data_IF_160087020954
#
_entry.id   IF_160087020954
#
_cell.length_a   1.000
_cell.length_b   1.000
_cell.length_c   1.000
_cell.angle_alpha   90.00
_cell.angle_beta   90.00
_cell.angle_gamma   90.00
#
_symmetry.space_group_name_H-M   'P 1'
#
loop_
_entity.id
_entity.type
_entity.pdbx_description
1 polymer ?
#
# COMPACT_ATOMS: atom_id res chain seq x y z
N UNK A 1 -8.48 -18.12 -50.25
CA UNK A 1 -9.31 -17.27 -49.24
C UNK A 1 -10.05 -17.73 -47.97
N UNK A 2 -10.17 -18.82 -48.00
CA UNK A 2 -10.69 -19.24 -46.79
C UNK A 2 -10.17 -20.22 -45.97
N UNK A 3 -9.06 -20.66 -46.27
CA UNK A 3 -7.63 -21.29 -45.24
C UNK A 3 -7.08 -20.12 -44.50
N UNK A 4 -6.82 -19.18 -44.78
CA UNK A 4 -6.24 -17.73 -43.97
C UNK A 4 -7.27 -17.31 -43.09
N UNK A 5 -8.81 -18.06 -42.72
CA UNK A 5 -9.44 -17.11 -42.18
C UNK A 5 -9.47 -17.86 -40.48
N UNK A 6 -9.10 -19.22 -41.32
CA UNK A 6 -9.67 -20.48 -40.46
C UNK A 6 -7.71 -20.60 -39.18
N UNK A 7 -6.57 -19.53 -40.11
CA UNK A 7 -5.25 -19.76 -39.47
C UNK A 7 -5.66 -18.51 -38.22
N UNK A 8 -6.33 -17.26 -38.66
CA UNK A 8 -6.49 -16.17 -38.03
C UNK A 8 -6.95 -16.52 -36.48
N UNK A 9 -8.48 -17.36 -36.44
CA UNK A 9 -9.19 -17.49 -35.88
C UNK A 9 -8.49 -18.56 -34.75
N UNK A 10 -7.39 -19.04 -35.39
CA UNK A 10 -6.70 -20.24 -34.35
C UNK A 10 -5.70 -19.27 -33.49
N UNK A 11 -4.97 -18.46 -34.21
CA UNK A 11 -4.12 -17.88 -33.69
C UNK A 11 -4.50 -16.46 -32.59
N UNK A 12 -5.70 -16.31 -32.76
CA UNK A 12 -6.13 -15.18 -31.86
C UNK A 12 -7.14 -16.11 -30.64
N UNK A 13 -7.30 -17.63 -30.52
CA UNK A 13 -7.90 -18.02 -29.73
C UNK A 13 -6.57 -18.72 -28.64
N UNK A 14 -5.49 -18.16 -28.85
CA UNK A 14 -4.21 -18.69 -28.06
C UNK A 14 -3.42 -17.69 -27.39
N UNK A 15 -3.93 -16.90 -26.98
CA UNK A 15 -3.70 -15.59 -26.36
C UNK A 15 -3.64 -16.67 -24.38
N UNK A 16 -2.34 -17.04 -24.73
CA UNK A 16 -2.37 -16.86 -22.49
C UNK A 16 -3.16 -16.34 -22.16
N UNK A 17 -3.87 -16.53 -21.03
CA UNK A 17 -4.84 -15.66 -20.62
C UNK A 17 -3.67 -15.14 -19.01
N UNK A 18 -3.16 -14.02 -19.26
CA UNK A 18 -2.30 -13.81 -17.94
C UNK A 18 -2.69 -13.75 -16.81
N UNK A 19 -2.66 -14.60 -15.72
CA UNK A 19 -3.38 -14.20 -14.57
C UNK A 19 -2.33 -13.59 -13.69
N UNK A 20 -2.50 -11.62 -14.07
CA UNK A 20 -1.85 -10.82 -13.24
C UNK A 20 -2.22 -10.98 -11.45
N UNK A 21 -0.70 -11.59 -10.93
CA UNK A 21 -0.87 -11.17 -9.34
C UNK A 21 -1.49 -10.58 -8.94
N UNK A 22 -2.46 -10.61 -8.25
CA UNK A 22 -3.28 -9.62 -7.26
C UNK A 22 -2.30 -9.14 -6.68
N UNK A 23 -1.27 -8.18 -6.49
CA UNK A 23 -0.48 -7.74 -5.29
C UNK A 23 -1.70 -7.48 -4.39
N UNK A 24 -1.58 -7.86 -2.72
CA UNK A 24 -3.04 -7.64 -1.85
C UNK A 24 -2.14 -5.80 -1.35
N UNK A 25 -3.01 -5.08 -1.72
CA UNK A 25 -3.14 -3.72 -1.40
C UNK A 25 -3.45 -3.35 0.14
N UNK A 26 -2.14 -2.47 0.40
CA UNK A 26 -2.80 -1.94 2.06
C UNK A 26 -3.67 -1.58 2.50
N UNK A 27 -4.23 -1.74 3.27
CA UNK A 27 -6.03 -1.68 3.85
C UNK A 27 -5.32 -0.78 5.02
N UNK A 28 -6.21 0.45 5.23
CA UNK A 28 -5.73 1.61 6.23
C UNK A 28 -7.48 1.29 7.28
N UNK A 29 -7.60 1.30 7.74
CA UNK A 29 -9.04 1.35 8.56
C UNK A 29 -8.78 2.54 10.04
N UNK A 30 -10.04 3.20 10.17
CA UNK A 30 -9.40 4.13 11.03
C UNK A 30 -10.52 3.55 12.32
N UNK A 31 -9.86 3.43 13.54
CA UNK A 31 -10.00 3.05 14.58
C UNK A 31 -10.72 4.17 15.58
N UNK A 32 -10.08 5.28 16.10
CA UNK A 32 -10.42 6.78 16.18
C UNK A 32 -10.01 8.04 15.55
N UNK A 33 -11.08 8.91 14.91
CA UNK A 33 -11.37 9.74 14.38
C UNK A 33 -10.83 10.79 15.64
N UNK A 34 -9.95 11.67 15.06
CA UNK A 34 -10.24 13.11 15.08
C UNK A 34 -11.22 13.99 14.40
N UNK A 35 -11.96 14.88 15.10
CA UNK A 35 -12.58 15.79 14.42
C UNK A 35 -12.14 17.11 14.04
N UNK A 36 -10.90 17.68 15.01
CA UNK A 36 -10.38 18.82 15.01
C UNK A 36 -8.92 18.45 14.41
N UNK A 37 -8.65 18.70 13.50
CA UNK A 37 -7.23 18.18 13.10
C UNK A 37 -6.66 19.84 12.31
N UNK A 38 -6.07 19.92 13.15
CA UNK A 38 -4.85 21.42 12.57
C UNK A 38 -3.53 20.92 11.74
N UNK A 39 -3.07 19.62 11.95
CA UNK A 39 -1.59 18.91 11.48
C UNK A 39 -2.16 17.79 11.06
N UNK A 40 -1.88 17.68 10.00
CA UNK A 40 -1.64 16.17 9.37
C UNK A 40 -0.09 15.41 9.02
N UNK A 41 -0.10 14.16 8.95
CA UNK A 41 0.99 13.77 8.68
C UNK A 41 1.87 13.84 7.36
N UNK A 42 2.90 14.07 6.60
CA UNK A 42 3.57 14.31 5.73
C UNK A 42 4.98 13.82 5.86
N UNK A 43 5.61 13.49 4.32
CA UNK A 43 6.74 13.19 4.53
C UNK A 43 8.24 13.77 5.01
N UNK A 44 8.61 13.57 5.99
CA UNK A 44 9.66 14.05 6.01
C UNK A 44 9.56 14.35 7.80
N UNK A 45 7.91 14.50 8.67
CA UNK A 45 7.42 14.79 10.07
C UNK A 45 8.16 13.88 10.80
N UNK A 46 8.40 14.21 11.55
CA UNK A 46 8.89 12.85 12.68
C UNK A 46 7.60 12.80 13.72
N UNK A 47 7.20 11.36 13.59
CA UNK A 47 6.37 10.70 14.39
C UNK A 47 6.68 9.75 15.95
N UNK A 48 5.91 10.36 16.70
CA UNK A 48 6.29 9.33 18.06
C UNK A 48 4.95 8.29 18.04
N UNK A 49 5.30 7.27 18.47
CA UNK A 49 4.00 5.92 18.31
C UNK A 49 4.18 5.93 19.84
N UNK A 50 2.84 5.54 20.18
CA UNK A 50 2.46 4.69 21.46
C UNK A 50 2.41 3.01 21.78
N UNK A 51 2.30 2.37 20.44
CA UNK A 51 2.15 1.15 21.15
C UNK A 51 3.72 0.35 21.40
N UNK A 52 4.78 0.63 21.03
CA UNK A 52 5.87 0.91 21.24
C UNK A 52 6.35 2.38 20.86
N UNK A 53 7.26 3.16 22.70
CA UNK A 53 7.77 4.68 22.46
C UNK A 53 9.00 4.19 21.34
N UNK A 54 8.57 5.03 20.29
CA UNK A 54 9.78 5.28 18.98
C UNK A 54 9.54 6.08 18.57
N UNK A 55 10.42 6.87 17.69
CA UNK A 55 10.34 7.72 16.94
C UNK A 55 11.44 7.34 15.58
N UNK A 56 10.48 7.90 14.78
CA UNK A 56 11.32 7.86 13.27
C UNK A 56 10.95 8.90 12.29
N UNK A 57 10.79 9.23 11.14
CA UNK A 57 10.93 10.23 10.56
C UNK A 57 10.15 9.43 9.18
N UNK A 58 8.83 10.08 8.79
CA UNK A 58 8.20 9.41 8.03
C UNK A 58 8.10 9.27 6.42
N UNK A 59 8.16 8.43 5.65
CA UNK A 59 8.25 8.51 4.63
C UNK A 59 10.37 8.57 4.49
N UNK A 60 11.21 8.10 5.11
CA UNK A 60 12.29 8.12 4.54
C UNK A 60 12.95 6.38 4.40
N UNK A 61 11.97 5.60 4.71
CA UNK A 61 12.60 4.26 5.19
C UNK A 61 13.18 4.10 5.72
N UNK A 62 12.93 4.27 7.15
CA UNK A 62 13.47 3.82 8.54
C UNK A 62 12.90 2.71 9.34
N UNK A 63 11.13 2.77 8.69
CA UNK A 63 10.26 1.90 9.05
C UNK A 63 9.44 0.79 7.56
N UNK A 64 9.01 -0.29 7.89
CA UNK A 64 8.67 -1.16 6.59
C UNK A 64 7.77 -0.25 6.03
N UNK A 65 7.60 -0.38 5.04
CA UNK A 65 6.94 0.35 3.28
C UNK A 65 5.38 0.70 3.90
N UNK A 66 5.09 -0.35 4.22
CA UNK A 66 3.26 -0.33 4.64
C UNK A 66 3.09 0.54 5.88
N UNK A 67 4.36 1.09 6.87
CA UNK A 67 4.09 2.48 7.81
C UNK A 67 4.28 3.39 6.94
N UNK A 68 5.33 3.58 5.80
CA UNK A 68 5.64 4.78 5.75
C UNK A 68 4.64 5.13 4.48
N UNK A 69 3.48 4.58 4.22
CA UNK A 69 2.12 4.50 3.36
C UNK A 69 1.36 4.83 4.06
N UNK A 70 1.32 4.06 4.85
CA UNK A 70 -0.31 4.12 5.72
C UNK A 70 -0.25 4.94 7.08
N UNK A 71 0.46 5.69 7.01
CA UNK A 71 0.34 6.53 7.76
C UNK A 71 0.21 8.06 7.77
N UNK A 72 0.38 8.19 6.17
CA UNK A 72 0.26 9.44 5.82
C UNK A 72 -1.27 10.15 5.55
N UNK A 73 -0.66 11.41 6.05
CA UNK A 73 -2.27 12.42 6.34
C UNK A 73 -2.94 12.03 7.82
N UNK A 74 -2.00 11.25 8.56
CA UNK A 74 -2.81 11.13 10.00
C UNK A 74 -3.23 12.50 10.59
N UNK A 75 -4.27 12.66 11.47
CA UNK A 75 -3.78 13.33 12.81
C UNK A 75 -3.30 13.40 14.23
N UNK A 76 -2.94 14.10 14.97
CA UNK A 76 -2.27 13.93 16.04
C UNK A 76 -3.60 13.17 16.97
N UNK A 77 -2.88 12.35 17.67
CA UNK A 77 -4.06 11.14 18.69
C UNK A 77 -5.08 10.21 17.66
N UNK A 78 -5.14 10.58 16.51
CA UNK A 78 -5.83 9.39 15.54
C UNK A 78 -5.47 7.81 15.89
N UNK A 79 -5.84 7.18 15.31
CA UNK A 79 -5.75 5.95 15.87
C UNK A 79 -5.88 5.01 14.42
N UNK A 80 -4.50 4.00 14.06
CA UNK A 80 -5.27 3.35 12.37
C UNK A 80 -5.22 1.83 12.79
N UNK A 81 -5.91 1.09 12.10
CA UNK A 81 -5.58 -0.35 11.96
C UNK A 81 -4.80 -0.71 10.42
N UNK A 82 -3.99 -0.96 10.40
CA UNK A 82 -3.29 -0.91 9.61
C UNK A 82 -2.72 -2.85 9.32
N UNK A 83 -3.82 -2.96 8.04
CA UNK A 83 -3.48 -4.79 7.54
C UNK A 83 -2.43 -4.11 6.20
N UNK A 84 -1.33 -5.03 6.78
CA UNK A 84 0.36 -4.78 5.44
C UNK A 84 0.45 -6.47 5.23
N UNK A 85 0.32 -6.28 3.72
CA UNK A 85 0.52 -7.48 2.77
C UNK A 85 2.16 -7.65 3.26
N UNK A 86 2.41 -9.06 3.44
CA UNK A 86 3.96 -9.41 3.34
C UNK A 86 4.92 -8.65 2.74
N UNK A 87 4.40 -8.35 1.41
CA UNK A 87 5.34 -7.32 0.26
C UNK A 87 5.56 -5.78 1.12
N UNK A 88 5.26 -5.27 2.00
CA UNK A 88 5.07 -4.18 2.18
C UNK A 88 5.50 -4.26 3.98
N UNK A 89 5.86 -5.34 4.38
CA UNK A 89 6.20 -6.11 6.22
C UNK A 89 7.63 -5.99 5.93
N UNK A 90 8.25 -6.00 4.64
CA UNK A 90 10.15 -6.33 4.91
C UNK A 90 10.82 -5.01 5.26
N UNK A 91 11.50 -4.84 5.95
CA UNK A 91 12.78 -3.74 6.25
C UNK A 91 13.79 -3.69 5.10
N UNK A 92 13.31 -2.81 4.27
CA UNK A 92 14.47 -2.62 3.10
C UNK A 92 15.45 -1.49 3.15
N UNK A 93 16.84 -2.16 4.07
CA UNK A 93 17.43 -1.48 4.17
C UNK A 93 18.96 -1.84 3.75
#
# INVERSE_FOLDING_TARGET
>A
MRLCLLFVVTLVSLAPAVRGSDKKKLQIGIKKRVDNCSIKSRKGDVLNMHYTPFTFTLGTGQVIKGWDQGLLGMCEGEKRKLVIPSELGEFVH
#
